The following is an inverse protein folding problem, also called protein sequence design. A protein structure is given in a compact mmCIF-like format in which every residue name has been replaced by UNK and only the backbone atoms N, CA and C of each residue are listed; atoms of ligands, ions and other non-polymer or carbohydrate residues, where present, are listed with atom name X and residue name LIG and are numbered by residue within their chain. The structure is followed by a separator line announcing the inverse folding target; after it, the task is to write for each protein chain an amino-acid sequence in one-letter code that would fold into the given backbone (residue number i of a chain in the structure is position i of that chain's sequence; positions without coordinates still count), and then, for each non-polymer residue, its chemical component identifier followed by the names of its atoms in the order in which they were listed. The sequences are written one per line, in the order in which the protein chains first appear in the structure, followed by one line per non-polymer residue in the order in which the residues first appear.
data_IF_001409916101
#
_entry.id   IF_001409916101
#
_cell.length_a   1.000
_cell.length_b   1.000
_cell.length_c   1.000
_cell.angle_alpha   90.00
_cell.angle_beta   90.00
_cell.angle_gamma   90.00
#
_symmetry.space_group_name_H-M   'P 1'
#
loop_
_entity.id
_entity.type
_entity.pdbx_description
1 polymer ?
#
# COMPACT_ATOMS: atom_id res chain seq x y z
N UNK A 1 -4.06 -9.82 21.69
CA UNK A 1 -3.55 -8.56 20.01
C UNK A 1 -4.70 -7.70 19.87
N UNK A 2 -4.90 -6.56 19.85
CA UNK A 2 -6.43 -5.48 19.94
C UNK A 2 -6.28 -5.37 18.07
N UNK A 3 -7.18 -5.53 17.88
CA UNK A 3 -7.01 -5.60 15.69
C UNK A 3 -8.68 -4.59 15.66
N UNK A 4 -8.61 -3.62 14.81
CA UNK A 4 -9.92 -3.28 13.99
C UNK A 4 -9.96 -3.23 12.75
N UNK A 5 -11.43 -3.80 12.39
CA UNK A 5 -11.75 -3.78 10.59
C UNK A 5 -12.01 -1.98 10.14
N UNK A 6 -11.74 -1.93 9.41
CA UNK A 6 -12.05 -0.64 8.58
C UNK A 6 -12.47 -1.00 6.97
N UNK A 7 -14.06 -0.69 6.98
CA UNK A 7 -14.37 -0.71 5.01
C UNK A 7 -15.36 -0.12 4.96
N UNK A 8 -15.32 0.78 3.78
CA UNK A 8 -16.43 1.78 3.13
C UNK A 8 -17.85 1.44 3.47
N UNK A 9 -18.18 0.11 4.10
CA UNK A 9 -19.53 -0.43 3.98
C UNK A 9 -19.54 -0.32 5.53
N UNK A 10 -19.05 -0.05 6.69
CA UNK A 10 -19.31 0.47 7.84
C UNK A 10 -20.25 1.70 7.81
N UNK A 11 -20.85 1.82 9.75
CA UNK A 11 -21.71 2.99 9.71
C UNK A 11 -19.83 4.19 9.74
N UNK A 12 -20.50 5.17 9.18
CA UNK A 12 -20.36 6.58 9.59
C UNK A 12 -19.68 7.39 10.78
N UNK A 13 -20.36 6.63 12.11
CA UNK A 13 -19.94 6.81 13.08
C UNK A 13 -18.86 5.81 13.77
N UNK A 14 -18.91 4.86 12.94
CA UNK A 14 -17.50 3.54 13.46
C UNK A 14 -16.13 4.20 12.85
N UNK A 15 -15.92 4.54 11.61
CA UNK A 15 -15.59 5.13 10.57
C UNK A 15 -14.94 6.07 11.48
N UNK A 16 -15.96 6.87 11.57
CA UNK A 16 -14.78 8.58 12.32
C UNK A 16 -14.21 7.95 13.70
N UNK A 17 -14.91 7.06 14.83
CA UNK A 17 -14.29 6.62 15.66
C UNK A 17 -12.60 5.92 15.43
N UNK A 18 -12.74 4.92 14.94
CA UNK A 18 -11.72 4.12 14.10
C UNK A 18 -10.23 5.37 13.92
N UNK A 19 -10.94 6.16 13.01
CA UNK A 19 -10.11 7.42 12.65
C UNK A 19 -9.44 8.22 13.74
N UNK A 20 -10.56 8.55 14.63
CA UNK A 20 -9.89 9.57 15.67
C UNK A 20 -9.02 8.70 17.10
N UNK A 21 -9.39 7.23 17.29
CA UNK A 21 -8.59 6.78 17.96
C UNK A 21 -7.09 6.02 17.75
N UNK A 22 -7.13 6.02 16.04
CA UNK A 22 -6.10 5.92 15.50
C UNK A 22 -4.71 6.91 15.47
N UNK A 23 -5.24 8.03 15.71
CA UNK A 23 -4.48 9.41 15.75
C UNK A 23 -4.32 9.65 17.37
N UNK A 24 -4.48 8.78 18.04
CA UNK A 24 -4.04 9.28 19.10
C UNK A 24 -2.35 8.33 19.96
N UNK A 25 -1.75 9.19 20.74
CA UNK A 25 -0.38 8.56 20.94
C UNK A 25 -0.87 7.07 22.00
N UNK A 26 -2.04 7.23 22.64
CA UNK A 26 -2.45 6.44 23.48
C UNK A 26 -2.90 4.87 23.49
N UNK A 27 -3.53 5.22 22.43
CA UNK A 27 -3.72 4.23 21.77
C UNK A 27 -3.81 2.65 21.51
N UNK A 28 -4.76 1.55 22.30
CA UNK A 28 -4.24 0.34 22.24
C UNK A 28 -4.43 -0.94 20.98
N UNK A 29 -5.14 -0.27 19.80
CA UNK A 29 -5.00 -0.65 18.92
C UNK A 29 -3.78 -0.72 18.23
N UNK A 30 -3.59 -1.76 17.63
CA UNK A 30 -1.84 -1.85 17.57
C UNK A 30 -1.80 -2.50 15.65
N UNK A 31 -3.07 -2.50 15.15
CA UNK A 31 -3.48 -2.74 14.10
C UNK A 31 -4.69 -2.74 13.34
N UNK A 32 -4.88 -1.98 12.07
CA UNK A 32 -6.28 -1.81 11.38
C UNK A 32 -6.24 -2.88 10.26
N UNK A 33 -7.08 -3.86 9.74
CA UNK A 33 -7.27 -4.36 8.61
C UNK A 33 -8.10 -3.67 7.60
N UNK A 34 -7.61 -3.47 6.66
CA UNK A 34 -8.77 -2.88 5.47
C UNK A 34 -8.87 -3.01 4.35
N UNK A 35 -9.83 -2.53 3.23
CA UNK A 35 -9.11 -2.45 2.04
C UNK A 35 -8.69 -0.99 1.75
N UNK A 36 -8.64 -1.36 0.93
CA UNK A 36 -8.38 -0.52 -0.58
C UNK A 36 -9.09 1.04 0.02
N UNK A 37 -9.93 0.87 0.49
CA UNK A 37 -10.94 2.35 0.86
C UNK A 37 -10.15 3.07 2.09
N UNK A 38 -9.09 2.31 2.73
CA UNK A 38 -8.45 3.29 3.39
C UNK A 38 -7.59 4.74 3.54
N UNK A 39 -7.08 4.38 2.12
CA UNK A 39 -6.18 5.32 1.49
C UNK A 39 -6.49 7.26 1.18
N UNK A 40 -7.80 7.34 1.68
CA UNK A 40 -8.33 8.67 1.34
C UNK A 40 -7.57 10.02 2.53
N UNK A 41 -6.40 10.01 2.76
CA UNK A 41 -6.25 11.44 3.19
C UNK A 41 -5.45 11.11 4.60
N UNK A 42 -4.60 9.64 5.51
CA UNK A 42 -4.12 9.33 6.76
C UNK A 42 -2.87 8.41 5.66
N UNK A 43 -2.03 9.20 7.02
CA UNK A 43 -0.13 8.71 6.95
C UNK A 43 -0.58 7.53 8.33
N UNK A 44 -0.15 6.43 7.36
CA UNK A 44 -0.05 5.21 8.21
C UNK A 44 1.36 4.58 8.60
N UNK A 45 1.86 4.72 9.68
CA UNK A 45 2.97 3.79 10.04
C UNK A 45 2.58 2.17 9.65
N UNK A 46 3.96 1.57 8.81
CA UNK A 46 4.16 0.33 8.81
C UNK A 46 2.65 -0.31 8.63
N UNK A 47 3.25 -1.30 6.70
CA UNK A 47 1.78 -1.24 5.85
C UNK A 47 2.63 -2.87 5.96
N UNK A 48 1.39 -3.94 6.15
CA UNK A 48 1.50 -5.20 5.59
C UNK A 48 0.47 -5.56 4.68
N UNK A 49 0.34 -6.00 3.33
CA UNK A 49 -0.28 -6.72 2.93
C UNK A 49 -0.46 -7.93 2.50
N UNK A 50 -1.70 -8.61 2.57
CA UNK A 50 -2.18 -9.63 2.03
C UNK A 50 -2.32 -9.29 0.65
N UNK A 51 -2.32 -9.96 -0.38
CA UNK A 51 -2.15 -10.45 -2.07
C UNK A 51 -3.65 -9.34 -2.53
N UNK A 52 -3.64 -8.47 -3.09
CA UNK A 52 -5.01 -7.92 -3.98
C UNK A 52 -4.95 -7.17 -4.81
N UNK A 53 -3.64 -6.73 -5.08
CA UNK A 53 -3.70 -5.56 -5.83
C UNK A 53 -3.68 -6.10 -7.70
N UNK A 54 -4.65 -6.02 -8.02
CA UNK A 54 -4.63 -6.67 -9.58
C UNK A 54 -3.66 -6.00 -10.30
N UNK A 55 -3.20 -4.69 -10.22
CA UNK A 55 -2.46 -3.88 -10.94
C UNK A 55 -1.09 -3.51 -10.51
N UNK A 56 -0.06 -3.52 -10.87
CA UNK A 56 1.17 -2.99 -10.13
C UNK A 56 0.99 -1.20 -9.62
N UNK A 57 0.71 -0.70 -10.41
CA UNK A 57 0.17 0.76 -10.18
C UNK A 57 -0.55 1.02 -8.65
N UNK A 58 -1.39 0.52 -8.01
CA UNK A 58 -2.37 0.09 -6.76
C UNK A 58 -1.08 -0.45 -6.21
N UNK A 59 -0.41 -1.19 -6.42
CA UNK A 59 0.32 -1.90 -5.09
C UNK A 59 1.04 -0.62 -4.81
N UNK A 60 2.21 0.10 -5.74
CA UNK A 60 3.04 1.42 -5.35
C UNK A 60 2.45 2.21 -4.22
N UNK A 61 1.29 2.83 -4.83
CA UNK A 61 0.40 3.88 -4.65
C UNK A 61 0.31 3.98 -2.82
N UNK A 62 -0.14 2.17 -2.83
CA UNK A 62 -0.37 1.36 -1.41
C UNK A 62 0.62 1.84 -0.47
N UNK A 63 2.27 1.29 -1.15
CA UNK A 63 2.59 0.75 0.10
C UNK A 63 3.68 2.24 0.05
N UNK A 64 3.47 2.97 -1.01
CA UNK A 64 3.78 4.46 -0.73
C UNK A 64 3.31 5.37 0.14
N UNK A 65 2.35 4.98 0.78
CA UNK A 65 1.71 5.90 2.11
C UNK A 65 2.51 5.39 3.51
N UNK A 66 3.82 4.40 3.71
CA UNK A 66 4.00 4.01 4.70
C UNK A 66 5.71 5.35 4.28
N UNK A 67 6.13 5.57 5.85
CA UNK A 67 7.68 5.95 6.15
C UNK A 67 7.58 7.30 5.78
N UNK A 68 6.59 8.38 5.51
CA UNK A 68 6.43 9.83 5.47
C UNK A 68 6.92 10.73 6.71
N UNK A 69 7.10 9.79 7.85
CA UNK A 69 7.84 10.65 9.28
C UNK A 69 9.55 10.14 8.77
N UNK A 70 10.20 10.04 7.83
CA UNK A 70 11.81 9.93 7.22
C UNK A 70 12.06 8.12 8.12
N UNK A 71 11.06 7.60 8.77
CA UNK A 71 11.57 6.57 9.40
C UNK A 71 11.74 4.85 8.69
N UNK A 72 12.75 4.17 9.14
CA UNK A 72 12.77 2.86 8.22
C UNK A 72 11.39 2.09 8.41
N UNK A 73 10.32 2.03 7.71
CA UNK A 73 9.72 1.34 7.60
C UNK A 73 9.57 -0.18 6.62
N UNK A 74 8.36 -1.21 7.25
CA UNK A 74 8.39 -2.67 6.15
C UNK A 74 7.10 -2.29 5.14
N UNK A 75 7.29 -2.88 4.47
CA UNK A 75 6.17 -2.76 3.61
C UNK A 75 6.33 -4.56 2.93
N UNK A 76 5.67 -5.45 3.44
CA UNK A 76 5.49 -6.53 3.32
C UNK A 76 4.04 -7.06 2.13
N UNK A 77 4.02 -7.80 1.42
CA UNK A 77 3.05 -8.63 0.64
C UNK A 77 3.39 -10.17 0.37
N UNK A 78 2.47 -10.61 1.31
CA UNK A 78 1.86 -11.81 0.72
C UNK A 78 1.32 -12.31 -0.78
N UNK A 79 1.82 -13.25 -1.50
CA UNK A 79 1.35 -13.49 -2.99
C UNK A 79 0.73 -15.34 -2.70
N UNK A 80 -0.20 -15.50 -3.17
CA UNK A 80 -0.25 -16.93 -3.15
C UNK A 80 -0.77 -17.05 -4.57
N UNK A 81 -0.71 -18.45 -4.77
CA UNK A 81 -0.79 -18.95 -6.09
C UNK A 81 -2.46 -18.58 -6.94
N UNK A 82 -3.48 -18.78 -5.93
CA UNK A 82 -4.42 -18.34 -6.18
C UNK A 82 -5.07 -16.56 -6.35
N UNK A 83 -3.94 -15.57 -5.64
CA UNK A 83 -4.03 -13.91 -5.47
C UNK A 83 -3.71 -13.72 -6.68
N UNK A 84 -2.46 -14.66 -7.37
CA UNK A 84 -1.88 -13.80 -8.63
C UNK A 84 -2.67 -14.33 -10.06
N UNK A 85 -3.94 -15.11 -9.86
CA UNK A 85 -4.67 -15.50 -11.09
C UNK A 85 -5.52 -14.66 -11.87
N UNK A 86 -5.44 -13.64 -10.88
CA UNK A 86 -6.70 -12.11 -11.16
C UNK A 86 -5.59 -10.98 -11.32
N UNK A 87 -4.23 -11.51 -11.48
CA UNK A 87 -3.14 -9.93 -11.50
C UNK A 87 -2.82 -9.99 -12.54
N UNK A 88 -2.70 -8.41 -12.85
CA UNK A 88 -1.80 -8.22 -14.15
C UNK A 88 -0.38 -9.11 -14.35
N UNK A 89 0.12 -9.28 -15.61
CA UNK A 89 1.07 -9.85 -16.14
C UNK A 89 2.84 -9.20 -15.19
N UNK A 90 2.52 -7.53 -15.20
CA UNK A 90 3.86 -6.86 -14.07
C UNK A 90 3.52 -7.17 -13.13
N UNK A 91 2.86 -7.34 -12.52
CA UNK A 91 2.42 -7.88 -10.95
C UNK A 91 3.07 -9.39 -10.45
N UNK A 92 2.89 -10.36 -12.15
CA UNK A 92 3.18 -11.86 -11.53
C UNK A 92 4.51 -11.58 -11.71
N UNK A 93 4.97 -10.82 -12.50
CA UNK A 93 6.60 -10.53 -12.93
C UNK A 93 7.41 -9.94 -11.52
N UNK A 94 6.92 -8.68 -10.81
CA UNK A 94 7.55 -8.08 -9.68
C UNK A 94 7.11 -9.51 -8.96
N UNK A 95 6.52 -10.42 -8.56
CA UNK A 95 6.13 -11.41 -7.60
C UNK A 95 7.37 -12.50 -7.54
N UNK A 96 7.42 -13.12 -9.28
CA UNK A 96 8.45 -13.51 -9.54
C UNK A 96 9.79 -13.45 -9.57
N UNK A 97 10.07 -12.24 -9.74
CA UNK A 97 11.66 -11.76 -9.87
C UNK A 97 12.07 -11.48 -8.71
N UNK A 98 13.44 -11.86 -8.93
CA UNK A 98 14.68 -12.15 -7.83
C UNK A 98 15.16 -10.90 -7.83
N UNK A 99 15.40 -9.57 -8.37
CA UNK A 99 15.56 -8.57 -8.78
C UNK A 99 15.13 -7.18 -7.70
N UNK A 100 15.89 -5.90 -7.29
CA UNK A 100 15.37 -5.18 -6.65
C UNK A 100 14.26 -4.48 -7.08
N UNK A 101 13.11 -4.64 -6.05
CA UNK A 101 11.75 -4.06 -6.22
C UNK A 101 11.68 -2.63 -6.75
N UNK A 102 13.03 -1.89 -6.03
CA UNK A 102 13.46 -0.65 -6.19
C UNK A 102 13.04 -0.20 -7.75
N UNK A 103 14.47 -1.09 -8.24
CA UNK A 103 14.77 -0.71 -9.79
C UNK A 103 13.85 -1.16 -10.70
N UNK A 104 12.63 -2.64 -9.96
CA UNK A 104 11.57 -2.95 -10.71
C UNK A 104 10.59 -1.95 -10.90
N UNK A 105 10.21 -1.22 -9.87
CA UNK A 105 9.14 -0.02 -9.77
C UNK A 105 9.86 1.09 -10.56
N UNK A 106 10.70 1.63 -10.91
CA UNK A 106 11.22 2.66 -11.69
C UNK A 106 11.55 2.52 -12.83
N UNK A 107 11.29 1.36 -13.43
CA UNK A 107 11.54 1.20 -15.14
C UNK A 107 9.81 0.96 -15.21
N UNK A 108 9.04 0.68 -14.55
CA UNK A 108 7.56 0.84 -14.54
C UNK A 108 7.67 1.97 -14.38
N UNK A 109 7.50 2.63 -13.17
CA UNK A 109 7.01 4.20 -13.28
C UNK A 109 7.98 5.15 -14.98
N UNK A 110 8.93 4.67 -14.74
CA UNK A 110 9.35 5.68 -16.24
C UNK A 110 8.70 5.49 -17.34
N UNK A 111 8.24 4.10 -17.58
CA UNK A 111 7.20 4.10 -19.14
C UNK A 111 6.26 4.54 -18.66
N UNK A 112 5.70 4.80 -17.77
CA UNK A 112 3.97 5.54 -17.69
C UNK A 112 4.67 7.13 -17.52
N UNK A 113 6.20 7.71 -17.56
CA UNK A 113 6.13 9.11 -17.63
C UNK A 113 6.64 9.79 -19.33
N UNK A 114 6.39 9.19 -19.80
CA UNK A 114 6.82 8.89 -21.77
C UNK A 114 6.51 9.85 -22.31
N UNK A 115 5.77 11.33 -21.52
CA UNK A 115 5.21 12.31 -21.45
C UNK A 115 6.42 13.61 -21.24
N UNK A 116 7.06 13.29 -20.20
CA UNK A 116 7.90 14.38 -19.33
C UNK A 116 9.57 14.51 -19.43
N UNK A 117 10.02 15.33 -20.31
CA UNK A 117 11.26 15.51 -20.85
C UNK A 117 12.45 15.03 -19.73
N UNK A 118 13.43 14.23 -20.24
CA UNK A 118 14.39 13.43 -19.00
C UNK A 118 15.24 14.68 -18.59
N UNK A 119 15.28 16.13 -18.58
CA UNK A 119 16.30 17.22 -18.65
C UNK A 119 15.58 17.70 -17.29
N UNK A 120 14.31 17.46 -16.22
CA UNK A 120 13.86 18.10 -15.34
C UNK A 120 14.63 17.93 -14.15
N UNK A 121 15.73 16.53 -13.72
CA UNK A 121 16.14 16.60 -12.79
C UNK A 121 17.54 16.32 -12.69
N UNK A 122 18.48 17.13 -13.57
CA UNK A 122 20.25 17.44 -13.67
C UNK A 122 20.14 18.44 -12.89
#
# INVERSE_FOLDING_TARGET
MVFKLYHSGMCNSDLKSILEEFTQPDYCTRFIISTIAFGIGINIQDISYTGGHQNIRDYWQEVGRTGRDGKAEQAKMYATKVSLLNCSEEMKTLVKSEECYRQYGFVVGDSDIQGTNKSVWQ
#
